data_IF_162567865316
#
_entry.id   IF_162567865316
#
_cell.length_a   1.000
_cell.length_b   1.000
_cell.length_c   1.000
_cell.angle_alpha   90.00
_cell.angle_beta   90.00
_cell.angle_gamma   90.00
#
_symmetry.space_group_name_H-M   'P 1'
#
loop_
_entity.id
_entity.type
_entity.pdbx_description
1 polymer ?
#
# COMPACT_ATOMS: atom_id res chain seq x y z
N UNK A 1 20.86 27.69 -6.05
CA UNK A 1 19.52 26.67 -6.73
C UNK A 1 19.07 25.86 -6.47
N UNK A 2 17.75 25.91 -6.05
CA UNK A 2 16.69 24.73 -5.27
C UNK A 2 16.81 23.97 -6.16
N UNK A 3 17.45 22.71 -6.32
CA UNK A 3 16.79 21.40 -6.80
C UNK A 3 15.52 21.25 -7.24
N UNK A 4 15.16 21.70 -8.40
CA UNK A 4 13.63 21.20 -8.22
C UNK A 4 13.08 19.24 -7.55
N UNK A 5 12.25 19.71 -7.10
CA UNK A 5 11.87 18.06 -6.57
C UNK A 5 10.80 17.63 -8.03
N UNK A 6 11.11 16.78 -8.81
CA UNK A 6 10.47 16.62 -9.76
C UNK A 6 9.80 15.14 -8.62
N UNK A 7 8.16 16.21 -8.73
CA UNK A 7 7.65 14.61 -8.79
C UNK A 7 6.79 13.75 -10.15
N UNK A 8 7.35 12.52 -9.49
CA UNK A 8 6.44 11.80 -10.74
C UNK A 8 5.21 11.51 -10.56
N UNK A 9 4.16 11.86 -11.38
CA UNK A 9 2.85 11.34 -11.40
C UNK A 9 2.40 10.21 -11.57
N UNK A 10 1.41 9.89 -11.39
CA UNK A 10 0.33 8.44 -11.32
C UNK A 10 -0.23 8.32 -10.18
N UNK A 11 -1.54 7.85 -9.65
CA UNK A 11 -3.03 7.65 -10.39
C UNK A 11 -3.92 7.46 -9.41
N UNK A 12 -4.57 8.34 -9.78
CA UNK A 12 -6.06 8.12 -8.83
C UNK A 12 -7.37 8.96 -10.11
N UNK A 13 -8.02 8.19 -10.91
CA UNK A 13 -8.58 8.63 -11.87
C UNK A 13 -10.34 9.29 -11.40
N UNK A 14 -10.24 8.27 -10.09
CA UNK A 14 -11.47 9.02 -9.87
C UNK A 14 -11.66 8.76 -8.30
N UNK A 15 -12.52 9.76 -7.15
CA UNK A 15 -11.99 9.58 -5.92
C UNK A 15 -12.50 8.65 -5.04
N UNK A 16 -12.33 7.70 -4.09
CA UNK A 16 -13.00 6.95 -3.46
C UNK A 16 -14.09 6.93 -3.29
N UNK A 17 -14.23 8.12 -2.60
CA UNK A 17 -15.81 8.56 -2.59
C UNK A 17 -17.02 8.78 -3.41
N UNK A 18 -16.73 9.07 -4.90
CA UNK A 18 -16.87 8.80 -5.90
C UNK A 18 -17.36 7.40 -6.38
N UNK A 19 -16.70 6.40 -6.13
CA UNK A 19 -16.42 4.86 -6.69
C UNK A 19 -18.27 4.35 -6.19
N UNK A 20 -18.45 3.23 -6.97
CA UNK A 20 -19.42 2.31 -6.58
C UNK A 20 -18.40 1.42 -5.61
N UNK A 21 -19.37 1.01 -5.07
CA UNK A 21 -18.90 -0.33 -4.00
C UNK A 21 -17.84 -1.44 -4.48
N UNK A 22 -18.39 -1.81 -5.66
CA UNK A 22 -17.52 -2.58 -6.70
C UNK A 22 -16.48 -1.95 -7.22
N UNK A 23 -16.12 -1.04 -7.31
CA UNK A 23 -15.36 -0.05 -7.94
C UNK A 23 -14.10 -0.08 -6.76
N UNK A 24 -14.91 0.47 -5.97
CA UNK A 24 -13.99 0.67 -4.90
C UNK A 24 -13.16 -0.73 -4.17
N UNK A 25 -14.12 -1.61 -4.21
CA UNK A 25 -13.38 -3.07 -3.76
C UNK A 25 -12.43 -3.65 -4.30
N UNK A 26 -12.56 -3.01 -5.96
CA UNK A 26 -10.89 -3.47 -6.70
C UNK A 26 -9.83 -2.53 -6.47
N UNK A 27 -10.65 -1.49 -6.49
CA UNK A 27 -9.28 0.02 -6.48
C UNK A 27 -8.60 -0.58 -4.85
N UNK A 28 -9.42 -1.07 -4.10
CA UNK A 28 -8.74 -1.22 -2.71
C UNK A 28 -7.61 -2.49 -2.84
N UNK A 29 -8.14 -3.65 -3.69
CA UNK A 29 -7.59 -4.89 -3.52
C UNK A 29 -6.11 -4.86 -4.51
N UNK A 30 -6.32 -3.84 -5.78
CA UNK A 30 -5.16 -3.61 -6.65
C UNK A 30 -4.16 -2.85 -5.66
N UNK A 31 -4.51 -1.56 -4.71
CA UNK A 31 -3.51 -0.80 -4.40
C UNK A 31 -3.02 -1.73 -2.85
N UNK A 32 -3.78 -2.65 -2.51
CA UNK A 32 -3.06 -3.38 -1.17
C UNK A 32 -1.53 -3.70 -1.64
N UNK A 33 -2.18 -4.67 -3.17
CA UNK A 33 -1.09 -5.63 -4.07
C UNK A 33 0.24 -4.43 -4.71
N UNK A 34 -0.65 -3.43 -5.02
CA UNK A 34 0.66 -2.41 -5.61
C UNK A 34 1.66 -1.50 -3.87
N UNK A 35 1.05 -1.57 -3.50
CA UNK A 35 2.16 -0.93 -1.82
C UNK A 35 2.74 -2.65 -1.38
N UNK A 36 1.98 -3.76 -1.37
CA UNK A 36 3.02 -4.69 -0.78
C UNK A 36 3.99 -4.66 -2.26
N UNK A 37 3.80 -5.12 -3.14
CA UNK A 37 4.87 -5.37 -4.23
C UNK A 37 5.65 -4.45 -3.90
N UNK A 38 5.59 -3.00 -3.86
CA UNK A 38 6.39 -1.68 -3.68
C UNK A 38 7.64 -1.88 -2.84
N UNK A 39 6.72 -1.91 -1.50
CA UNK A 39 7.88 -2.08 -0.21
C UNK A 39 8.64 -3.46 -0.38
N UNK A 40 8.03 -4.38 -0.62
CA UNK A 40 9.08 -5.51 -0.99
C UNK A 40 10.14 -5.55 -2.40
N UNK A 41 9.76 -3.99 -3.00
CA UNK A 41 10.88 -4.34 -3.84
C UNK A 41 12.21 -3.43 -3.74
N UNK A 42 11.56 -2.74 -2.51
CA UNK A 42 12.49 -1.85 -1.40
C UNK A 42 13.05 -2.19 -0.31
N UNK A 43 13.05 -3.54 -0.02
CA UNK A 43 12.99 -4.36 1.38
C UNK A 43 12.71 -3.69 2.60
N UNK A 44 11.34 -3.51 2.28
CA UNK A 44 10.73 -2.83 3.46
C UNK A 44 9.50 -3.98 3.81
N UNK A 45 9.17 -4.27 5.01
CA UNK A 45 8.14 -5.17 5.26
C UNK A 45 6.67 -4.38 4.87
N UNK A 46 5.58 -4.39 5.21
CA UNK A 46 4.15 -4.47 4.67
C UNK A 46 3.63 -4.29 6.72
N UNK A 47 3.39 -3.14 7.13
CA UNK A 47 2.88 -3.07 8.33
C UNK A 47 1.64 -2.59 8.38
N UNK A 48 0.53 -3.77 9.50
CA UNK A 48 -0.49 -2.75 9.17
C UNK A 48 -1.29 -4.01 10.88
N UNK A 49 -3.04 -3.42 10.93
CA UNK A 49 -3.31 -3.88 12.10
C UNK A 49 -4.16 -4.98 11.76
N UNK A 50 -4.45 -5.79 12.36
CA UNK A 50 -5.37 -6.91 12.03
C UNK A 50 -5.85 -7.51 13.69
N UNK A 51 -6.81 -7.46 13.56
CA UNK A 51 -7.57 -8.16 15.03
C UNK A 51 -7.07 -7.22 16.14
N UNK A 52 -6.84 -5.73 16.02
CA UNK A 52 -5.95 -5.05 17.35
C UNK A 52 -4.61 -5.34 17.57
N UNK A 53 -4.09 -6.32 16.77
CA UNK A 53 -2.40 -6.66 16.87
C UNK A 53 -2.11 -5.74 15.61
N UNK A 54 -0.63 -5.67 16.11
CA UNK A 54 0.70 -5.16 14.77
C UNK A 54 0.88 -6.23 13.96
N UNK A 55 1.08 -6.12 12.99
CA UNK A 55 1.47 -7.55 12.01
C UNK A 55 2.43 -6.86 11.14
N UNK A 56 3.71 -7.72 11.28
CA UNK A 56 4.82 -7.49 9.92
C UNK A 56 4.64 -8.59 9.16
N UNK A 57 4.40 -7.79 7.54
CA UNK A 57 4.90 -8.90 6.49
C UNK A 57 5.99 -8.70 5.93
N UNK A 58 6.60 -10.08 6.23
CA UNK A 58 8.12 -9.44 5.36
C UNK A 58 8.17 -10.24 3.72
N UNK A 59 8.94 -9.48 2.81
CA UNK A 59 9.30 -10.08 1.54
C UNK A 59 8.96 -11.57 1.19
N UNK A 60 9.86 -12.41 1.57
CA UNK A 60 10.17 -13.85 1.72
C UNK A 60 8.63 -14.35 2.49
N UNK A 61 7.64 -13.69 2.99
CA UNK A 61 6.35 -14.52 3.48
C UNK A 61 6.24 -14.65 5.12
N UNK A 62 7.26 -14.02 5.36
CA UNK A 62 7.22 -14.46 7.17
C UNK A 62 6.48 -13.52 7.56
N UNK A 63 5.71 -13.78 8.58
CA UNK A 63 4.43 -12.90 9.79
C UNK A 63 5.51 -12.42 10.74
N UNK A 64 5.44 -11.57 11.36
CA UNK A 64 5.19 -11.66 12.74
C UNK A 64 4.31 -10.52 13.27
N UNK A 65 3.65 -10.87 14.60
CA UNK A 65 3.19 -9.93 15.47
C UNK A 65 4.21 -9.32 15.84
N UNK A 66 4.33 -8.06 15.95
CA UNK A 66 4.97 -6.67 16.88
C UNK A 66 4.56 -6.44 17.84
N UNK A 67 5.27 -6.51 19.03
CA UNK A 67 5.11 -6.48 20.40
C UNK A 67 5.62 -4.78 20.77
#
# INVERSE_FOLDING_TARGET
MLSEIKYRTGTMTKRPAEMSAEELKIWQEQGEKEVREYLFSINQPLVYYKDGVLVVEEKDGSIEIAR
#
